data_IF_175686265533
#
_entry.id   IF_175686265533
#
_cell.length_a   1.000
_cell.length_b   1.000
_cell.length_c   1.000
_cell.angle_alpha   90.00
_cell.angle_beta   90.00
_cell.angle_gamma   90.00
#
_symmetry.space_group_name_H-M   'P 1'
#
loop_
_entity.id
_entity.type
_entity.pdbx_description
1 polymer ?
#
# COMPACT_ATOMS: atom_id res chain seq x y z
N UNK A 1 0.40 -20.23 -11.16
CA UNK A 1 -0.63 -19.97 -10.41
C UNK A 1 -0.54 -18.52 -9.56
N UNK A 2 -1.97 -17.83 -9.99
CA UNK A 2 -2.40 -16.49 -9.33
C UNK A 2 -2.76 -16.74 -7.56
N UNK A 3 -1.83 -16.43 -6.87
CA UNK A 3 -1.70 -16.26 -5.51
C UNK A 3 -3.01 -15.10 -4.79
N UNK A 4 -4.17 -15.15 -3.71
CA UNK A 4 -4.54 -14.20 -3.58
C UNK A 4 -4.86 -13.78 -1.99
N UNK A 5 -4.24 -12.52 -1.49
CA UNK A 5 -3.98 -12.49 -0.21
C UNK A 5 -5.77 -11.41 -0.17
N UNK A 6 -5.99 -11.65 -0.88
CA UNK A 6 -8.08 -10.55 -1.09
C UNK A 6 -8.82 -11.25 -0.41
N UNK A 7 -10.11 -10.80 0.53
CA UNK A 7 -10.63 -11.58 0.89
C UNK A 7 -11.51 -11.85 0.46
N UNK A 8 -12.15 -10.93 -0.75
CA UNK A 8 -13.64 -11.10 -1.76
C UNK A 8 -12.63 -11.74 -3.47
N UNK A 9 -11.72 -12.23 -3.10
CA UNK A 9 -11.19 -12.32 -4.65
C UNK A 9 -10.20 -13.51 -4.62
N UNK A 10 -11.25 -14.77 -4.97
CA UNK A 10 -10.60 -16.12 -5.30
C UNK A 10 -9.86 -16.06 -6.43
N UNK A 11 -8.57 -16.93 -6.53
CA UNK A 11 -8.09 -17.61 -7.73
C UNK A 11 -7.63 -18.67 -7.16
N UNK A 12 -6.66 -19.33 -7.69
CA UNK A 12 -6.10 -20.45 -8.01
C UNK A 12 -5.75 -20.74 -6.31
N UNK A 13 -5.41 -20.12 -5.75
CA UNK A 13 -4.88 -20.41 -4.20
C UNK A 13 -4.91 -19.07 -3.51
N UNK A 14 -6.20 -18.77 -2.33
CA UNK A 14 -6.16 -17.86 -1.25
C UNK A 14 -5.48 -18.21 0.13
N UNK A 15 -5.22 -17.00 0.56
CA UNK A 15 -4.71 -16.52 2.08
C UNK A 15 -5.54 -15.67 2.90
N UNK A 16 -6.08 -16.02 4.04
CA UNK A 16 -6.24 -14.94 4.08
C UNK A 16 -5.56 -14.45 5.38
N UNK A 17 -4.85 -13.51 5.06
CA UNK A 17 -3.28 -13.53 6.13
C UNK A 17 -4.10 -12.79 7.84
N UNK A 18 -5.08 -11.94 8.11
CA UNK A 18 -5.93 -11.18 9.20
C UNK A 18 -4.39 -10.61 9.87
N UNK A 19 -3.85 -10.63 10.33
CA UNK A 19 -3.21 -10.04 11.57
C UNK A 19 -1.52 -10.85 12.18
N UNK A 20 -2.07 -11.97 10.97
CA UNK A 20 -0.71 -13.25 11.04
C UNK A 20 0.54 -12.27 10.20
N UNK A 21 1.99 -12.39 10.73
CA UNK A 21 3.12 -12.41 9.68
C UNK A 21 2.87 -13.65 8.36
N UNK A 22 4.08 -13.09 7.54
CA UNK A 22 4.52 -14.51 6.49
C UNK A 22 5.25 -15.07 6.68
N UNK A 23 4.91 -16.63 6.77
CA UNK A 23 5.19 -17.53 7.08
C UNK A 23 6.44 -18.11 6.30
N UNK A 24 6.89 -18.76 5.90
CA UNK A 24 7.64 -19.39 4.91
C UNK A 24 6.80 -20.04 3.46
N UNK A 25 6.18 -20.62 4.12
CA UNK A 25 5.44 -21.19 3.18
C UNK A 25 4.00 -19.74 2.40
N UNK A 26 4.02 -19.62 2.69
CA UNK A 26 3.57 -17.84 2.23
C UNK A 26 4.47 -17.38 1.56
N UNK A 27 5.84 -17.14 1.56
CA UNK A 27 7.21 -16.57 0.95
C UNK A 27 6.93 -17.61 -0.53
N UNK A 28 7.05 -18.71 -0.08
CA UNK A 28 7.21 -19.75 -1.02
C UNK A 28 6.46 -19.89 -2.31
N UNK A 29 5.47 -19.31 -1.95
CA UNK A 29 4.13 -18.84 -2.46
C UNK A 29 4.09 -17.92 -3.27
N UNK A 30 4.48 -16.60 -2.88
CA UNK A 30 4.53 -15.36 -3.49
C UNK A 30 5.48 -15.67 -4.58
N UNK A 31 7.12 -16.22 -4.34
CA UNK A 31 7.92 -16.21 -4.97
C UNK A 31 7.72 -17.20 -6.32
N UNK A 32 6.75 -18.20 -6.10
CA UNK A 32 6.66 -19.10 -7.32
C UNK A 32 5.12 -18.64 -8.08
N UNK A 33 4.15 -17.50 -7.44
CA UNK A 33 3.21 -17.47 -8.18
C UNK A 33 3.69 -16.49 -9.14
N UNK A 34 2.62 -16.72 -10.45
CA UNK A 34 2.59 -16.00 -11.76
C UNK A 34 1.95 -14.50 -11.68
N UNK A 35 1.56 -14.54 -10.48
CA UNK A 35 0.42 -13.09 -10.25
C UNK A 35 0.08 -13.22 -8.44
N UNK A 36 0.02 -11.95 -7.57
CA UNK A 36 -0.30 -11.74 -6.53
C UNK A 36 -1.26 -10.76 -6.88
N UNK A 37 -2.26 -11.09 -5.99
CA UNK A 37 -3.04 -9.74 -5.70
C UNK A 37 -3.06 -9.86 -3.66
N UNK A 38 -2.89 -8.29 -4.06
CA UNK A 38 -2.47 -7.73 -2.25
C UNK A 38 -4.00 -7.57 -1.75
N UNK A 39 -3.78 -7.82 -1.18
CA UNK A 39 -5.10 -7.31 0.21
C UNK A 39 -5.59 -5.66 0.40
N UNK A 40 -6.67 -5.73 0.55
CA UNK A 40 -7.28 -4.41 0.41
C UNK A 40 -6.67 -3.36 1.51
N UNK A 41 -6.14 -3.99 2.90
CA UNK A 41 -5.33 -3.38 4.02
C UNK A 41 -4.04 -3.29 4.07
N UNK A 42 -3.44 -3.05 5.09
CA UNK A 42 -1.90 -2.87 5.75
C UNK A 42 -1.26 -4.50 4.54
N UNK A 43 -0.94 -4.56 2.97
CA UNK A 43 -0.29 -5.31 2.84
C UNK A 43 1.23 -5.34 3.59
N UNK A 44 1.29 -5.21 4.76
CA UNK A 44 2.77 -5.38 5.73
C UNK A 44 3.43 -6.82 5.15
N UNK A 45 4.54 -6.49 4.69
CA UNK A 45 5.19 -7.84 4.23
C UNK A 45 4.67 -8.55 3.05
N UNK A 46 3.58 -8.35 2.48
CA UNK A 46 2.97 -8.96 1.90
C UNK A 46 3.67 -8.02 0.29
N UNK A 47 3.58 -6.80 0.35
CA UNK A 47 3.91 -6.15 -1.23
C UNK A 47 5.50 -5.93 -1.27
N UNK A 48 5.88 -6.33 0.46
CA UNK A 48 7.85 -6.28 0.26
C UNK A 48 8.22 -7.37 -0.69
N UNK A 49 7.29 -8.39 -0.10
CA UNK A 49 8.03 -9.56 -0.64
C UNK A 49 7.70 -9.74 -1.97
N UNK A 50 6.94 -9.15 -3.09
CA UNK A 50 6.51 -9.38 -3.75
C UNK A 50 7.51 -8.63 -4.88
N UNK A 51 8.12 -6.80 -4.12
CA UNK A 51 8.56 -6.19 -4.78
C UNK A 51 10.33 -6.93 -4.44
N UNK A 52 10.40 -7.79 -3.26
CA UNK A 52 12.19 -8.39 -3.37
C UNK A 52 12.50 -8.96 -4.46
N UNK A 53 11.10 -10.28 -4.61
CA UNK A 53 11.14 -11.25 -5.35
C UNK A 53 10.63 -11.29 -6.52
N UNK A 54 10.29 -9.59 -7.20
CA UNK A 54 10.11 -9.00 -8.50
C UNK A 54 8.91 -9.83 -8.91
N UNK A 55 7.60 -10.50 -7.98
CA UNK A 55 6.85 -11.18 -8.13
C UNK A 55 5.63 -9.79 -9.02
N UNK A 56 4.82 -10.16 -9.78
CA UNK A 56 4.14 -9.41 -10.49
C UNK A 56 2.62 -9.56 -9.68
N UNK A 57 2.42 -8.20 -9.10
CA UNK A 57 1.50 -7.70 -8.33
C UNK A 57 0.32 -6.70 -8.26
N UNK A 58 -1.13 -6.69 -8.29
CA UNK A 58 -2.28 -6.14 -8.20
C UNK A 58 -3.04 -5.88 -6.82
N UNK A 59 -3.41 -4.46 -6.36
CA UNK A 59 -3.02 -3.67 -7.28
C UNK A 59 -1.32 -2.99 -6.93
N UNK A 60 -0.65 -2.43 -7.68
CA UNK A 60 1.07 -1.72 -7.08
C UNK A 60 0.74 -0.86 -6.11
N UNK A 61 0.97 -0.69 -4.70
CA UNK A 61 1.29 0.04 -3.83
C UNK A 61 2.08 0.74 -3.51
N UNK A 62 3.20 0.59 -4.63
CA UNK A 62 4.68 1.59 -4.72
C UNK A 62 4.21 3.51 -4.40
N UNK A 63 2.77 3.81 -4.76
CA UNK A 63 2.78 5.47 -4.59
C UNK A 63 2.01 5.67 -3.78
N UNK A 64 0.92 4.50 -2.98
CA UNK A 64 0.73 4.13 -1.80
C UNK A 64 1.83 4.48 -0.28
N UNK A 65 3.18 4.18 -0.27
CA UNK A 65 4.24 3.65 -0.01
C UNK A 65 4.99 5.01 0.32
N UNK A 66 5.39 5.39 -0.69
CA UNK A 66 6.31 6.45 -0.93
C UNK A 66 5.59 7.99 -0.21
N UNK A 67 3.98 7.74 -0.48
CA UNK A 67 3.23 8.67 -0.24
C UNK A 67 2.03 8.40 1.11
N UNK A 68 2.65 8.40 2.12
CA UNK A 68 1.73 7.73 3.29
C UNK A 68 0.98 8.84 3.67
N UNK A 69 -0.52 8.33 3.86
CA UNK A 69 -1.09 9.35 4.68
C UNK A 69 -1.85 10.61 3.80
N UNK A 70 -3.17 11.55 4.57
CA UNK A 70 -3.27 12.67 3.75
C UNK A 70 -1.87 13.28 3.28
N UNK A 71 -1.08 13.46 3.54
CA UNK A 71 0.15 14.84 4.25
C UNK A 71 0.73 14.42 2.21
N UNK A 72 0.62 13.18 2.64
CA UNK A 72 1.66 12.15 1.52
C UNK A 72 1.22 12.85 0.53
N UNK A 73 -0.43 11.95 0.63
CA UNK A 73 -1.37 12.30 -0.33
C UNK A 73 -1.13 13.74 -1.43
N UNK A 74 -1.53 14.54 -0.51
CA UNK A 74 -1.34 15.75 -0.85
C UNK A 74 -0.05 16.19 -1.52
N UNK A 75 0.82 15.44 -0.99
CA UNK A 75 2.24 15.81 -1.69
C UNK A 75 2.17 15.54 -3.51
N UNK A 76 1.83 13.84 -3.28
CA UNK A 76 1.71 13.48 -4.76
C UNK A 76 1.19 14.16 -5.75
N UNK A 77 -0.23 14.66 -5.09
CA UNK A 77 -0.97 15.61 -6.21
C UNK A 77 0.03 16.75 -6.76
N UNK A 78 0.25 17.35 -5.94
CA UNK A 78 1.65 18.68 -5.97
C UNK A 78 2.56 17.88 -6.86
N UNK A 79 3.34 17.02 -6.75
CA UNK A 79 4.58 16.91 -7.39
C UNK A 79 4.44 16.36 -8.67
N UNK A 80 3.06 15.33 -9.13
CA UNK A 80 2.99 15.31 -10.28
C UNK A 80 2.07 16.42 -10.98
N UNK A 81 1.50 17.31 -10.16
CA UNK A 81 1.07 18.31 -10.89
C UNK A 81 -0.86 18.12 -11.02
N UNK A 82 -1.14 17.63 -10.56
CA UNK A 82 -2.39 16.86 -11.04
C UNK A 82 -3.44 17.96 -10.07
N UNK A 83 -4.64 17.73 -10.84
CA UNK A 83 -5.58 18.77 -10.27
C UNK A 83 -6.57 18.11 -8.89
N UNK A 84 -5.88 19.48 -7.81
CA UNK A 84 -6.18 19.22 -6.61
C UNK A 84 -6.93 20.23 -5.70
N UNK A 85 -7.89 20.25 -5.12
CA UNK A 85 -7.98 21.57 -4.07
C UNK A 85 -6.91 22.21 -3.49
N UNK A 86 -6.92 23.61 -3.25
CA UNK A 86 -5.58 24.13 -2.69
C UNK A 86 -5.71 23.42 -1.13
N UNK A 87 -4.25 23.02 -0.97
CA UNK A 87 -3.86 22.44 0.57
C UNK A 87 -3.03 23.00 1.50
N UNK A 88 -3.37 22.90 2.76
CA UNK A 88 -2.63 23.83 3.30
C UNK A 88 -2.22 22.10 4.53
N UNK A 89 -0.63 22.16 4.80
CA UNK A 89 -0.25 21.33 5.34
C UNK A 89 0.45 21.23 6.68
N UNK A 90 0.68 21.25 7.66
CA UNK A 90 1.31 21.21 8.88
C UNK A 90 1.87 20.61 9.58
N UNK A 91 3.19 20.35 9.46
CA UNK A 91 4.19 19.53 10.46
C UNK A 91 3.76 18.97 11.43
N UNK A 92 2.95 20.16 12.49
CA UNK A 92 2.86 19.34 13.29
C UNK A 92 1.52 19.90 14.00
N UNK A 93 0.33 19.86 15.10
CA UNK A 93 -0.32 20.43 15.77
C UNK A 93 -0.30 21.91 16.21
N UNK A 94 0.77 21.68 16.51
CA UNK A 94 1.25 23.29 17.31
C UNK A 94 1.50 23.76 16.06
N UNK A 95 2.25 23.88 14.99
CA UNK A 95 2.36 24.90 13.68
C UNK A 95 0.72 25.18 12.96
N UNK A 96 0.07 24.32 13.15
CA UNK A 96 -1.61 24.74 12.76
C UNK A 96 -1.76 25.67 13.54
N UNK A 97 -2.12 25.25 15.39
CA UNK A 97 -2.16 26.39 15.97
C UNK A 97 -1.45 27.62 15.85
N UNK A 98 -0.84 27.65 15.17
CA UNK A 98 0.25 29.01 15.38
C UNK A 98 -0.45 30.00 14.42
N UNK A 99 -1.31 29.54 13.20
CA UNK A 99 -1.74 30.28 12.23
C UNK A 99 -3.10 30.57 12.79
N UNK A 100 -2.75 31.79 13.40
CA UNK A 100 -3.91 32.99 13.61
C UNK A 100 -5.03 33.37 12.56
N UNK A 101 -6.35 32.59 12.38
CA UNK A 101 -7.26 33.10 11.26
C UNK A 101 -6.47 32.60 9.86
N UNK A 102 -6.74 31.95 8.74
CA UNK A 102 -7.01 31.73 8.13
C UNK A 102 -8.38 32.58 7.45
#
# INVERSE_FOLDING_TARGET
MILSFHPCFTADHQIILGARPLNEEDRWLIRSAHAVILPQGRANGVFQECQDSKTPMFPNYGMRQAYPGKVGQSRLFQTFQLPHPRTFRWKTVDALKKVRAL
#
